data_IF_394012576237
#
_entry.id   IF_394012576237
#
_cell.length_a   1.000
_cell.length_b   1.000
_cell.length_c   1.000
_cell.angle_alpha   90.00
_cell.angle_beta   90.00
_cell.angle_gamma   90.00
#
_symmetry.space_group_name_H-M   'P 1'
#
loop_
_entity.id
_entity.type
_entity.pdbx_description
1 polymer ?
#
# COMPACT_ATOMS: atom_id res chain seq x y z
N UNK A 1 -29.06 -3.79 4.74
CA UNK A 1 -27.84 -3.75 4.19
C UNK A 1 -27.54 -3.88 2.80
N UNK A 2 -28.17 -4.86 2.35
CA UNK A 2 -27.21 -5.64 1.13
C UNK A 2 -27.53 -4.84 -0.34
N UNK A 3 -28.82 -4.35 0.24
CA UNK A 3 -29.54 -3.70 -0.97
C UNK A 3 -28.90 -2.07 -0.87
N UNK A 4 -28.64 -1.61 -0.10
CA UNK A 4 -28.23 -0.45 0.67
C UNK A 4 -26.62 -0.33 -0.18
N UNK A 5 -26.15 -1.34 0.01
CA UNK A 5 -24.60 -1.78 -0.54
C UNK A 5 -24.79 -1.64 -2.24
N UNK A 6 -25.94 -2.56 -3.17
CA UNK A 6 -25.73 -2.09 -4.32
C UNK A 6 -26.45 -1.04 -5.09
N UNK A 7 -27.14 -0.23 -4.29
CA UNK A 7 -27.55 0.98 -4.61
C UNK A 7 -26.45 2.12 -4.71
N UNK A 8 -25.70 1.49 -3.72
CA UNK A 8 -24.02 3.03 -3.64
C UNK A 8 -23.02 2.51 -4.16
N UNK A 9 -22.68 1.37 -4.45
CA UNK A 9 -21.87 0.61 -5.25
C UNK A 9 -20.72 1.42 -6.11
N UNK A 10 -22.03 2.13 -7.36
CA UNK A 10 -21.86 3.12 -8.07
C UNK A 10 -21.02 4.73 -7.48
N UNK A 11 -21.09 4.88 -6.94
CA UNK A 11 -20.78 6.06 -5.78
C UNK A 11 -19.58 5.62 -4.90
N UNK A 12 -18.54 4.39 -4.79
CA UNK A 12 -17.83 4.14 -4.52
C UNK A 12 -16.66 3.47 -5.82
N UNK A 13 -17.00 4.43 -6.82
CA UNK A 13 -15.80 4.18 -7.56
C UNK A 13 -15.16 5.32 -7.59
N UNK A 14 -13.93 5.10 -7.20
CA UNK A 14 -12.63 5.90 -7.05
C UNK A 14 -12.39 6.98 -8.54
N UNK A 15 -11.66 7.46 -7.84
CA UNK A 15 -11.41 8.38 -8.81
C UNK A 15 -10.33 7.47 -10.23
N UNK A 16 -10.54 7.97 -11.28
CA UNK A 16 -10.57 7.64 -12.49
C UNK A 16 -8.58 7.44 -12.71
N UNK A 17 -8.08 6.55 -12.64
CA UNK A 17 -6.58 6.15 -13.37
C UNK A 17 -5.86 7.18 -14.14
N UNK A 18 -5.33 8.56 -13.78
CA UNK A 18 -4.78 8.91 -15.26
C UNK A 18 -3.40 8.08 -15.37
N UNK A 19 -3.35 7.13 -16.56
CA UNK A 19 -2.60 7.02 -16.86
C UNK A 19 -1.19 7.42 -17.50
N UNK A 20 -1.37 8.48 -17.98
CA UNK A 20 -0.67 9.69 -18.80
C UNK A 20 -0.21 10.15 -17.81
N UNK A 21 -0.43 10.43 -16.59
CA UNK A 21 0.51 10.88 -15.32
C UNK A 21 1.13 9.98 -14.70
N UNK A 22 0.97 8.61 -14.59
CA UNK A 22 1.65 7.56 -13.89
C UNK A 22 2.54 7.64 -15.19
N UNK A 23 3.10 7.48 -16.08
CA UNK A 23 3.71 7.52 -17.32
C UNK A 23 4.92 9.08 -16.96
N UNK A 24 4.45 10.11 -16.38
CA UNK A 24 5.17 11.05 -16.59
C UNK A 24 6.10 10.87 -14.92
N UNK A 25 5.21 10.49 -14.32
CA UNK A 25 6.29 10.23 -12.55
C UNK A 25 7.26 9.44 -13.23
N UNK A 26 8.64 10.66 -12.25
CA UNK A 26 9.78 10.78 -12.06
C UNK A 26 10.49 9.20 -11.26
N UNK A 27 11.12 8.48 -11.71
CA UNK A 27 11.43 7.22 -10.39
C UNK A 27 12.32 7.71 -9.02
N UNK A 28 11.85 7.12 -7.95
CA UNK A 28 12.35 7.16 -6.78
C UNK A 28 13.71 7.66 -6.71
N UNK A 29 14.08 8.54 -5.67
CA UNK A 29 14.88 9.04 -5.94
C UNK A 29 16.20 8.17 -4.92
N UNK A 30 17.17 7.75 -5.28
CA UNK A 30 18.51 7.26 -4.79
C UNK A 30 18.61 7.32 -3.31
N UNK A 31 18.82 6.79 -3.05
CA UNK A 31 19.17 6.93 -0.94
C UNK A 31 20.73 7.79 -1.02
N UNK A 32 20.99 8.72 -0.76
CA UNK A 32 22.06 8.97 -0.66
C UNK A 32 22.53 8.18 1.35
N UNK A 33 24.03 8.17 1.36
CA UNK A 33 24.89 7.52 2.14
C UNK A 33 25.26 8.81 3.45
N UNK A 34 24.39 8.71 4.69
CA UNK A 34 24.17 9.99 5.34
C UNK A 34 25.23 9.42 6.68
N UNK A 35 26.56 9.92 7.02
CA UNK A 35 27.24 9.80 7.98
C UNK A 35 27.37 10.79 9.00
N UNK A 36 26.05 11.24 9.43
CA UNK A 36 25.43 12.10 10.26
C UNK A 36 25.69 11.36 11.58
N UNK A 37 25.62 10.42 12.21
CA UNK A 37 25.99 10.14 13.45
C UNK A 37 27.48 9.80 13.98
N UNK A 38 28.10 8.98 12.68
CA UNK A 38 29.56 9.38 12.86
C UNK A 38 30.14 10.83 13.05
N UNK A 39 30.12 11.56 11.96
CA UNK A 39 30.66 12.78 11.95
C UNK A 39 30.19 13.41 13.59
N UNK A 40 29.10 13.43 14.33
CA UNK A 40 28.64 13.57 15.43
C UNK A 40 29.22 12.97 16.75
N UNK A 41 29.71 11.92 16.30
CA UNK A 41 30.47 10.98 17.74
C UNK A 41 32.11 11.27 17.75
N UNK A 42 32.27 11.46 16.46
CA UNK A 42 33.76 11.99 15.96
C UNK A 42 33.83 13.64 16.47
N UNK A 43 32.91 14.63 16.46
CA UNK A 43 32.95 15.99 16.94
C UNK A 43 33.27 15.48 19.01
N UNK A 44 32.61 14.62 19.18
CA UNK A 44 32.43 14.84 20.51
C UNK A 44 33.56 13.93 21.32
N UNK A 45 34.16 13.16 20.55
CA UNK A 45 35.60 12.94 20.43
C UNK A 45 36.87 13.86 20.17
N UNK A 46 36.49 14.68 19.31
CA UNK A 46 38.05 16.08 19.12
C UNK A 46 37.72 16.85 20.13
N UNK A 47 36.21 17.26 20.28
CA UNK A 47 36.32 18.20 21.82
C UNK A 47 36.31 17.65 23.02
N UNK A 48 36.28 16.50 23.06
CA UNK A 48 37.01 15.67 24.69
C UNK A 48 38.20 16.26 25.35
N UNK A 49 38.03 16.90 26.67
CA UNK A 49 38.92 17.91 27.17
C UNK A 49 39.05 16.83 28.27
N UNK A 50 40.25 16.15 28.66
CA UNK A 50 40.15 15.71 30.24
C UNK A 50 40.11 16.38 31.53
N UNK A 51 39.28 16.20 31.92
CA UNK A 51 39.30 17.12 33.36
C UNK A 51 40.30 17.17 34.37
N UNK A 52 40.35 17.74 35.41
CA UNK A 52 41.41 17.53 36.56
C UNK A 52 41.10 16.23 36.97
N UNK A 53 39.94 15.99 37.63
CA UNK A 53 39.69 14.75 38.12
C UNK A 53 39.72 13.56 37.24
N UNK A 54 39.52 13.77 36.11
CA UNK A 54 40.01 12.40 35.65
C UNK A 54 41.32 12.31 35.24
N UNK A 55 41.96 12.87 35.24
CA UNK A 55 44.07 12.76 35.40
C UNK A 55 44.02 12.31 36.27
N UNK A 56 43.61 12.55 37.54
CA UNK A 56 43.93 12.15 39.06
C UNK A 56 43.32 10.98 39.09
N UNK A 57 42.38 10.73 38.74
CA UNK A 57 41.91 9.17 39.02
C UNK A 57 41.89 8.07 37.50
N UNK A 58 43.05 8.38 36.98
CA UNK A 58 43.53 7.57 35.64
C UNK A 58 42.40 6.75 34.78
N UNK A 59 41.27 7.59 34.39
CA UNK A 59 40.04 7.75 33.63
C UNK A 59 40.35 7.84 32.70
N UNK A 60 41.23 8.67 31.99
CA UNK A 60 41.38 9.56 30.81
C UNK A 60 40.84 8.62 29.77
N UNK A 61 41.78 7.56 29.86
CA UNK A 61 42.17 6.46 28.82
C UNK A 61 41.18 5.81 28.38
N UNK A 62 40.37 5.06 29.73
CA UNK A 62 38.92 4.57 29.67
C UNK A 62 38.13 5.03 28.79
N UNK A 63 37.72 6.52 29.54
CA UNK A 63 36.64 7.45 28.52
C UNK A 63 37.41 7.78 26.84
N UNK A 64 38.50 7.97 26.81
CA UNK A 64 38.53 8.33 25.84
C UNK A 64 38.66 6.69 24.20
N UNK A 65 38.78 5.68 25.11
CA UNK A 65 38.17 4.28 24.58
C UNK A 65 36.78 4.09 24.18
N UNK A 66 36.05 4.79 25.39
CA UNK A 66 34.49 4.48 25.58
C UNK A 66 33.78 5.51 24.10
N UNK A 67 35.00 6.46 24.10
CA UNK A 67 34.19 7.78 23.02
C UNK A 67 34.39 6.79 21.49
N UNK A 68 35.86 6.56 21.52
CA UNK A 68 36.24 5.69 19.94
C UNK A 68 35.41 4.52 19.93
N UNK A 69 35.25 3.91 21.01
CA UNK A 69 34.43 2.65 20.63
C UNK A 69 32.56 3.54 19.86
N UNK A 70 32.80 4.54 20.72
CA UNK A 70 31.02 5.26 20.19
C UNK A 70 31.42 5.56 18.54
N UNK A 71 32.28 5.90 18.36
CA UNK A 71 32.39 6.34 16.94
C UNK A 71 32.59 5.33 15.89
N UNK A 72 32.93 4.18 16.26
CA UNK A 72 33.10 2.62 15.18
C UNK A 72 31.32 2.17 15.23
N UNK A 73 30.74 2.03 16.62
CA UNK A 73 29.25 2.33 16.87
C UNK A 73 28.19 2.89 15.55
N UNK A 74 28.85 4.54 15.63
CA UNK A 74 28.12 5.54 15.33
C UNK A 74 28.19 4.70 13.41
N UNK A 75 29.00 4.68 13.20
CA UNK A 75 29.35 4.29 11.42
C UNK A 75 28.99 2.96 11.55
N UNK A 76 28.97 2.15 12.49
CA UNK A 76 27.74 0.92 11.92
C UNK A 76 26.67 1.09 11.84
N UNK A 77 26.00 2.04 12.41
CA UNK A 77 24.41 2.65 12.50
C UNK A 77 24.05 2.95 11.24
N UNK A 78 25.52 4.63 10.59
CA UNK A 78 24.80 5.28 10.04
C UNK A 78 25.31 4.24 8.57
N UNK A 79 25.80 3.22 8.33
CA UNK A 79 25.81 1.82 7.12
C UNK A 79 24.30 1.06 7.41
N UNK A 80 24.54 0.85 7.96
CA UNK A 80 22.99 -0.03 8.45
C UNK A 80 22.05 0.71 7.81
N UNK A 81 21.62 2.18 8.39
CA UNK A 81 20.67 2.90 8.23
C UNK A 81 20.34 3.07 6.31
N UNK A 82 21.89 2.83 5.89
CA UNK A 82 21.81 3.27 4.60
C UNK A 82 21.50 1.84 3.90
N UNK A 83 21.79 0.46 4.16
CA UNK A 83 21.38 -0.74 3.56
C UNK A 83 19.73 -0.43 3.96
N UNK A 84 19.41 -0.23 4.82
CA UNK A 84 17.64 -0.38 5.21
C UNK A 84 16.85 0.91 4.15
N UNK A 85 17.83 1.92 3.33
CA UNK A 85 17.50 3.42 2.69
C UNK A 85 17.21 2.33 1.36
N UNK A 86 18.60 1.65 0.84
CA UNK A 86 18.73 0.66 -0.39
C UNK A 86 17.60 -0.21 -0.05
N UNK A 87 17.57 -1.06 0.64
CA UNK A 87 16.58 -2.08 0.75
C UNK A 87 14.95 -1.75 0.38
N UNK A 88 14.33 -0.47 1.05
CA UNK A 88 13.68 0.48 1.00
C UNK A 88 13.52 1.03 -0.38
N UNK A 89 14.31 1.59 -1.40
CA UNK A 89 14.38 2.07 -2.47
C UNK A 89 14.42 1.04 -3.60
N UNK A 90 14.79 -0.35 -3.39
CA UNK A 90 14.24 -1.23 -4.24
C UNK A 90 13.30 -1.95 -4.38
N UNK A 91 12.46 -1.62 -3.37
CA UNK A 91 11.50 -2.23 -3.35
C UNK A 91 10.59 -1.05 -3.87
N UNK A 92 10.55 0.18 -3.80
CA UNK A 92 9.30 1.18 -4.15
C UNK A 92 10.35 1.05 -5.75
N UNK A 93 11.31 1.29 -6.35
CA UNK A 93 11.62 1.20 -7.73
C UNK A 93 11.13 0.25 -8.75
N UNK A 94 11.42 -1.14 -7.78
CA UNK A 94 10.35 -2.28 -8.60
C UNK A 94 9.28 -1.82 -8.71
N UNK A 95 7.90 -2.12 -7.83
CA UNK A 95 6.93 -1.29 -7.80
C UNK A 95 6.40 0.14 -8.63
N UNK A 96 7.47 0.83 -8.86
CA UNK A 96 7.18 1.81 -10.06
C UNK A 96 7.66 1.12 -10.96
N UNK A 97 8.74 0.71 -11.23
CA UNK A 97 8.69 -0.04 -12.77
C UNK A 97 7.73 -0.83 -13.14
N UNK A 98 7.08 -1.63 -12.37
CA UNK A 98 6.19 -2.41 -12.82
C UNK A 98 4.48 -1.60 -13.21
N UNK A 99 4.79 -0.36 -12.76
CA UNK A 99 3.26 -0.18 -12.31
C UNK A 99 3.55 0.87 -14.36
N UNK A 100 4.87 1.79 -13.97
CA UNK A 100 5.43 3.00 -15.07
C UNK A 100 4.45 1.64 -16.71
N UNK A 101 5.67 0.62 -16.35
CA UNK A 101 5.73 -0.13 -17.73
C UNK A 101 4.16 -1.01 -18.06
N UNK A 102 3.22 -1.15 -16.79
CA UNK A 102 1.47 -0.89 -17.18
C UNK A 102 1.57 0.08 -17.83
N UNK A 103 1.28 1.41 -17.60
CA UNK A 103 1.04 2.79 -17.70
C UNK A 103 1.47 2.52 -19.10
N UNK A 104 2.77 2.37 -19.76
CA UNK A 104 3.14 2.47 -20.85
C UNK A 104 2.46 1.50 -21.93
N UNK A 105 2.35 0.46 -22.12
CA UNK A 105 1.65 -0.43 -22.59
C UNK A 105 -0.38 -0.03 -22.77
N UNK A 106 -0.56 0.65 -21.30
CA UNK A 106 -1.80 1.15 -21.71
C UNK A 106 -1.94 2.02 -22.71
N UNK A 107 -1.58 2.97 -22.79
CA UNK A 107 -0.81 4.03 -23.34
C UNK A 107 -1.16 3.50 -24.99
N UNK A 108 -0.56 2.22 -25.31
CA UNK A 108 -0.46 2.03 -26.68
C UNK A 108 -1.46 1.10 -26.69
N UNK A 109 -2.07 1.06 -26.21
CA UNK A 109 -3.76 0.50 -26.71
C UNK A 109 -3.67 -1.11 -26.51
N UNK A 110 -2.47 -1.66 -25.48
CA UNK A 110 -2.48 -3.11 -25.37
C UNK A 110 -3.68 -3.85 -24.38
N UNK A 111 -4.22 -4.58 -24.85
CA UNK A 111 -5.22 -5.06 -24.55
C UNK A 111 -4.97 -6.44 -23.62
N UNK A 112 -3.78 -6.98 -23.33
CA UNK A 112 -3.53 -7.50 -22.10
C UNK A 112 -3.22 -6.53 -21.02
N UNK A 113 -2.91 -5.53 -21.20
CA UNK A 113 -2.31 -4.60 -20.04
C UNK A 113 -3.60 -3.91 -19.58
N UNK A 114 -4.83 -3.78 -20.39
CA UNK A 114 -5.84 -3.06 -19.78
C UNK A 114 -6.58 -4.67 -18.99
N UNK A 115 -6.29 -6.12 -19.36
CA UNK A 115 -6.97 -7.02 -18.10
C UNK A 115 -6.10 -7.30 -17.33
N UNK A 116 -4.61 -6.70 -17.16
CA UNK A 116 -3.95 -6.72 -15.70
C UNK A 116 -4.45 -5.59 -14.74
N UNK A 117 -5.03 -4.64 -15.26
CA UNK A 117 -5.04 -3.46 -14.99
C UNK A 117 -6.28 -3.67 -13.98
N UNK A 118 -7.21 -4.02 -14.61
CA UNK A 118 -8.31 -4.29 -13.97
C UNK A 118 -8.69 -5.62 -13.58
N UNK A 119 -7.76 -6.91 -13.20
CA UNK A 119 -6.92 -7.39 -12.44
C UNK A 119 -6.45 -7.39 -10.85
N UNK A 120 -5.32 -5.78 -11.43
CA UNK A 120 -4.74 -5.79 -10.11
C UNK A 120 -5.76 -4.61 -9.08
N UNK A 121 -6.21 -4.00 -9.90
CA UNK A 121 -7.29 -3.12 -9.57
C UNK A 121 -8.57 -3.45 -8.94
N UNK A 122 -8.88 -4.41 -9.51
CA UNK A 122 -9.91 -5.52 -8.72
C UNK A 122 -11.44 -4.47 -8.77
N UNK A 123 -11.47 -3.55 -9.13
CA UNK A 123 -12.61 -2.25 -8.85
C UNK A 123 -14.09 -3.15 -8.64
N UNK A 124 -14.25 -4.41 -9.35
CA UNK A 124 -15.54 -5.34 -9.43
C UNK A 124 -15.68 -6.25 -7.37
N UNK A 125 -14.38 -6.65 -6.40
CA UNK A 125 -14.66 -7.12 -5.46
C UNK A 125 -15.87 -6.82 -4.73
N UNK A 126 -16.27 -5.99 -4.42
CA UNK A 126 -17.47 -5.99 -3.74
C UNK A 126 -18.50 -6.31 -4.44
N UNK A 127 -18.63 -6.29 -5.51
CA UNK A 127 -19.89 -7.29 -6.14
C UNK A 127 -19.53 -8.51 -6.36
N UNK A 128 -18.23 -8.83 -6.25
CA UNK A 128 -17.94 -10.64 -6.17
C UNK A 128 -18.59 -10.74 -4.74
N UNK A 129 -18.11 -10.32 -3.38
CA UNK A 129 -18.20 -10.68 -1.93
C UNK A 129 -19.96 -11.12 -1.98
N UNK A 130 -20.68 -9.96 -2.69
CA UNK A 130 -22.23 -10.18 -2.42
C UNK A 130 -22.95 -11.55 -3.42
N UNK A 131 -22.10 -12.57 -4.08
CA UNK A 131 -22.56 -14.04 -4.71
C UNK A 131 -22.60 -13.43 -6.24
N UNK A 132 -21.82 -12.53 -6.67
CA UNK A 132 -21.67 -12.46 -8.27
C UNK A 132 -20.45 -12.34 -8.76
N UNK A 133 -20.42 -13.28 -9.77
CA UNK A 133 -19.44 -13.95 -10.97
C UNK A 133 -19.11 -12.72 -11.71
N UNK A 134 -17.92 -12.06 -12.07
CA UNK A 134 -17.52 -11.11 -13.30
C UNK A 134 -16.54 -11.96 -13.87
N UNK A 135 -16.75 -11.91 -15.15
CA UNK A 135 -15.67 -11.95 -16.19
C UNK A 135 -15.49 -10.59 -17.03
N UNK A 136 -14.75 -10.03 -17.68
CA UNK A 136 -14.42 -9.52 -18.26
C UNK A 136 -13.54 -9.59 -19.86
N UNK A 137 -13.81 -9.54 -20.67
CA UNK A 137 -12.62 -9.73 -21.87
C UNK A 137 -12.05 -8.11 -22.87
N UNK A 138 -11.20 -8.15 -23.04
CA UNK A 138 -10.90 -6.54 -23.45
C UNK A 138 -10.50 -6.79 -25.17
N UNK A 139 -12.13 -7.06 -26.00
CA UNK A 139 -11.28 -7.59 -27.31
C UNK A 139 -10.50 -6.43 -28.17
N UNK A 140 -10.73 -5.30 -27.92
CA UNK A 140 -9.24 -3.96 -28.71
C UNK A 140 -9.51 -2.92 -27.39
N UNK A 141 -8.58 -1.99 -28.10
CA UNK A 141 -9.05 -0.62 -27.08
C UNK A 141 -9.78 0.02 -26.40
N UNK A 142 -10.77 -0.04 -27.35
CA UNK A 142 -12.32 0.55 -27.08
C UNK A 142 -13.15 0.13 -26.52
N UNK A 143 -12.94 -1.30 -26.45
CA UNK A 143 -14.27 -2.29 -26.16
C UNK A 143 -14.05 -2.87 -25.26
N UNK A 144 -14.68 -2.99 -23.58
CA UNK A 144 -14.89 -3.86 -22.78
C UNK A 144 -16.15 -4.74 -22.95
N UNK A 145 -16.34 -5.87 -22.49
CA UNK A 145 -17.22 -7.07 -22.62
C UNK A 145 -17.21 -7.73 -21.11
N UNK A 146 -18.28 -7.56 -20.53
CA UNK A 146 -18.81 -7.96 -18.77
C UNK A 146 -19.65 -9.07 -19.05
N UNK A 147 -19.26 -9.92 -18.43
CA UNK A 147 -20.34 -11.03 -18.21
C UNK A 147 -20.41 -11.00 -16.84
N UNK A 148 -21.63 -10.52 -16.20
CA UNK A 148 -21.91 -10.69 -15.11
C UNK A 148 -22.84 -12.13 -14.58
N UNK A 149 -22.22 -12.85 -14.02
CA UNK A 149 -23.47 -14.16 -13.52
C UNK A 149 -23.97 -13.76 -11.97
N UNK A 150 -25.18 -13.80 -12.04
CA UNK A 150 -25.82 -13.71 -10.42
C UNK A 150 -26.20 -14.74 -9.70
N UNK A 151 -26.20 -15.34 -8.66
CA UNK A 151 -26.72 -16.34 -7.74
C UNK A 151 -28.10 -15.62 -7.47
N UNK A 152 -29.02 -16.01 -7.99
CA UNK A 152 -30.07 -15.20 -7.29
C UNK A 152 -30.80 -16.15 -5.79
N UNK A 153 -30.08 -17.45 -5.33
CA UNK A 153 -30.36 -18.01 -4.29
C UNK A 153 -29.53 -17.23 -3.11
N UNK A 154 -28.05 -16.86 -3.59
CA UNK A 154 -27.24 -16.44 -2.75
C UNK A 154 -27.79 -14.19 -2.33
N UNK A 155 -28.11 -13.77 -3.64
CA UNK A 155 -28.41 -12.15 -3.29
C UNK A 155 -29.44 -11.94 -3.11
N UNK A 156 -30.65 -12.48 -3.48
CA UNK A 156 -31.96 -12.48 -2.66
C UNK A 156 -32.14 -12.59 -1.68
N UNK A 157 -32.13 -11.74 -0.68
CA UNK A 157 -32.62 -12.43 1.18
C UNK A 157 -33.49 -13.00 0.89
N UNK A 158 -33.48 -14.31 1.93
CA UNK A 158 -34.64 -15.51 1.81
C UNK A 158 -35.64 -14.70 2.94
N UNK A 159 -34.92 -13.86 3.89
CA UNK A 159 -35.86 -13.22 5.18
C UNK A 159 -35.90 -12.07 4.95
N UNK A 160 -37.15 -11.15 5.29
CA UNK A 160 -36.89 -9.94 5.57
C UNK A 160 -37.01 -9.86 7.38
N UNK A 161 -36.19 -9.13 7.77
CA UNK A 161 -36.21 -8.45 9.28
C UNK A 161 -36.62 -7.21 9.17
N UNK A 162 -37.45 -7.16 10.52
CA UNK A 162 -38.13 -5.43 10.60
C UNK A 162 -38.25 -5.30 12.13
N UNK A 163 -37.60 -4.63 12.79
CA UNK A 163 -38.19 -4.35 14.07
C UNK A 163 -39.65 -3.53 14.22
N UNK A 164 -40.22 -4.38 15.34
CA UNK A 164 -41.32 -3.56 15.85
C UNK A 164 -41.73 -2.79 16.34
N UNK A 165 -42.84 -2.10 16.72
CA UNK A 165 -43.01 -0.99 17.42
C UNK A 165 -42.67 -0.61 18.92
N UNK A 166 -42.42 -2.22 19.53
CA UNK A 166 -41.57 -2.70 20.74
C UNK A 166 -39.95 -2.92 20.83
N UNK A 167 -39.64 -2.67 19.79
CA UNK A 167 -38.26 -3.19 19.45
C UNK A 167 -37.77 -4.71 19.37
N UNK A 168 -38.95 -5.56 19.35
CA UNK A 168 -38.26 -7.16 18.59
C UNK A 168 -38.20 -7.07 17.12
N UNK A 169 -36.97 -8.04 17.07
CA UNK A 169 -36.86 -8.31 16.09
C UNK A 169 -37.82 -9.01 14.99
N UNK A 170 -38.58 -8.93 14.04
CA UNK A 170 -39.33 -9.94 13.22
C UNK A 170 -38.83 -10.17 12.20
N UNK A 171 -38.86 -11.80 11.94
CA UNK A 171 -38.49 -12.12 10.93
C UNK A 171 -39.63 -12.72 9.80
N UNK A 172 -39.56 -12.66 8.67
CA UNK A 172 -40.63 -13.15 7.85
C UNK A 172 -39.61 -13.44 6.83
N UNK A 173 -40.05 -14.74 6.20
CA UNK A 173 -39.87 -15.68 4.88
C UNK A 173 -40.57 -14.78 3.76
N UNK A 174 -39.60 -14.62 2.54
CA UNK A 174 -40.13 -13.65 1.31
C UNK A 174 -40.73 -14.79 0.95
N UNK A 175 -42.43 -14.74 0.19
CA UNK A 175 -43.27 -15.30 -0.83
C UNK A 175 -42.18 -15.33 -2.54
N UNK A 176 -41.79 -16.21 -2.70
CA UNK A 176 -41.34 -16.19 -4.36
C UNK A 176 -41.61 -15.39 -5.23
N UNK A 177 -42.82 -15.01 -5.14
CA UNK A 177 -43.94 -14.76 -6.24
C UNK A 177 -43.45 -12.76 -6.01
N UNK A 178 -42.63 -11.90 -5.28
CA UNK A 178 -42.04 -10.73 -5.53
C UNK A 178 -40.88 -10.14 -6.25
N UNK A 179 -40.44 -11.46 -7.06
CA UNK A 179 -38.88 -11.18 -7.82
C UNK A 179 -39.81 -11.74 -9.22
N UNK A 180 -40.90 -11.42 -9.48
CA UNK A 180 -41.30 -11.43 -10.87
C UNK A 180 -41.88 -9.94 -11.80
#
# INVERSE_FOLDING_TARGET
>A
ERISQLTTIHHEVGDSFDWGEIVNQPPPAYPVKNDKEERLAMQKLRMYRPKFFHRMCGKVEKIRSDLEQKVVHAKQMDEYNYQKSIECYELKFSQWSALHELALSINRGDTLAYQQAILEINPLNEIQEIGCEIHFAIPDSDTAVIYLTIDGEVVVPKQIKTLTARGKLSVKNMPRTRFC
#
